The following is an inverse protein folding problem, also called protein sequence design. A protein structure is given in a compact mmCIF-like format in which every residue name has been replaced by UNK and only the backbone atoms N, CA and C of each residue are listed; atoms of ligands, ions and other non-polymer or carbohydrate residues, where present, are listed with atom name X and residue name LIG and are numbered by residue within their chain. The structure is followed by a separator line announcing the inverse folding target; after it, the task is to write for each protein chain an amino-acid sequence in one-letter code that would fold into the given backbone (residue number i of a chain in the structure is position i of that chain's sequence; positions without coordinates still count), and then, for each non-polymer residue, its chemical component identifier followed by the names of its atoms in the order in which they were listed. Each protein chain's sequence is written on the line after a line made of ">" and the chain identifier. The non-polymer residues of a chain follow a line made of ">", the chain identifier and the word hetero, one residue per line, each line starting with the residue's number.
data_IF_922628592458
#
_entry.id   IF_922628592458
#
_cell.length_a   1.000
_cell.length_b   1.000
_cell.length_c   1.000
_cell.angle_alpha   90.00
_cell.angle_beta   90.00
_cell.angle_gamma   90.00
#
_symmetry.space_group_name_H-M   'P 1'
#
loop_
_entity.id
_entity.type
_entity.pdbx_description
1 polymer ?
#
# COMPACT_ATOMS: atom_id res chain seq x y z
N UNK A 1 -12.74 13.37 0.60
CA UNK A 1 -12.80 11.57 0.00
C UNK A 1 -12.38 10.66 1.49
N UNK A 2 -11.55 11.03 2.09
CA UNK A 2 -11.13 9.99 3.26
C UNK A 2 -12.49 10.39 4.68
N UNK A 3 -12.65 11.43 4.51
CA UNK A 3 -13.87 11.73 5.44
C UNK A 3 -15.18 11.10 5.30
N UNK A 4 -15.35 10.57 4.31
CA UNK A 4 -16.29 10.08 3.81
C UNK A 4 -16.25 8.77 3.95
N UNK A 5 -15.13 7.99 3.90
CA UNK A 5 -14.32 6.46 4.38
C UNK A 5 -14.20 6.59 5.84
N UNK A 6 -14.22 7.51 6.48
CA UNK A 6 -14.00 7.60 7.77
C UNK A 6 -15.11 7.63 8.31
N UNK A 7 -15.98 8.07 7.73
CA UNK A 7 -17.62 7.86 9.13
C UNK A 7 -18.06 6.08 8.13
N UNK A 8 -17.51 5.55 8.12
CA UNK A 8 -17.92 3.93 8.24
C UNK A 8 -16.83 3.13 8.54
N UNK A 9 -15.40 3.62 8.81
CA UNK A 9 -14.14 2.66 8.76
C UNK A 9 -13.04 3.30 9.31
N UNK A 10 -12.63 2.33 9.81
CA UNK A 10 -11.08 2.81 10.67
C UNK A 10 -10.00 3.35 9.11
N UNK A 11 -9.47 4.40 9.58
CA UNK A 11 -8.92 5.01 8.16
C UNK A 11 -7.34 5.25 8.57
N UNK A 12 -6.20 4.35 8.02
CA UNK A 12 -5.30 5.00 8.50
C UNK A 12 -4.63 5.52 6.56
N UNK A 13 -3.80 6.84 7.03
CA UNK A 13 -3.46 7.78 5.60
C UNK A 13 -1.70 7.72 6.23
N UNK A 14 -1.21 7.32 5.34
CA UNK A 14 0.57 7.43 5.79
C UNK A 14 1.40 7.69 4.76
N UNK A 15 2.74 8.69 4.89
CA UNK A 15 3.24 8.80 3.90
C UNK A 15 4.28 7.65 4.09
N UNK A 16 4.98 7.68 2.13
CA UNK A 16 5.95 6.39 1.98
C UNK A 16 6.74 6.84 2.57
N UNK A 17 7.70 6.29 3.05
CA UNK A 17 9.41 6.76 3.58
C UNK A 17 10.16 7.51 2.56
N UNK A 18 10.28 8.70 3.40
CA UNK A 18 11.49 9.48 2.45
C UNK A 18 10.37 10.65 1.99
N UNK A 19 9.38 10.58 2.35
CA UNK A 19 7.84 11.19 1.58
C UNK A 19 7.33 11.84 2.50
N UNK A 20 7.21 13.32 1.87
CA UNK A 20 6.36 14.25 3.05
C UNK A 20 7.02 14.58 4.26
N UNK A 21 5.99 13.98 5.60
CA UNK A 21 6.11 13.63 6.78
C UNK A 21 7.33 12.89 6.85
N UNK A 22 7.36 11.53 6.44
CA UNK A 22 8.26 10.88 6.86
C UNK A 22 9.50 11.07 6.70
N UNK A 23 10.82 10.62 7.30
CA UNK A 23 12.30 10.26 7.42
C UNK A 23 12.72 9.51 6.21
N UNK A 24 13.67 9.17 6.33
CA UNK A 24 14.78 8.64 5.26
C UNK A 24 15.26 8.58 3.98
N UNK A 25 15.51 7.76 3.33
CA UNK A 25 15.51 8.07 1.56
C UNK A 25 14.33 6.82 1.19
N UNK A 26 14.20 7.63 -0.35
CA UNK A 26 12.93 7.21 -0.92
C UNK A 26 13.34 6.44 -1.58
N UNK A 27 12.23 5.00 -1.29
CA UNK A 27 12.66 3.79 -1.99
C UNK A 27 12.91 3.73 -4.17
N UNK A 28 14.07 3.03 -3.92
CA UNK A 28 14.16 3.08 -5.78
C UNK A 28 13.69 2.29 -6.42
N UNK A 29 12.51 1.52 -6.01
CA UNK A 29 11.26 0.32 -6.56
C UNK A 29 10.24 0.18 -6.23
N UNK A 30 9.41 -0.21 -6.89
CA UNK A 30 8.04 -0.73 -6.21
C UNK A 30 8.40 -2.19 -5.01
N UNK A 31 9.37 -2.95 -5.24
CA UNK A 31 9.46 -3.61 -4.41
C UNK A 31 9.66 -3.54 -3.06
N UNK A 32 10.41 -2.36 -2.65
CA UNK A 32 11.17 -1.86 -1.81
C UNK A 32 9.95 -1.04 -0.92
N UNK A 33 9.26 -0.38 -1.44
CA UNK A 33 7.63 0.65 -1.38
C UNK A 33 6.86 -1.01 -0.44
N UNK A 34 6.88 -1.87 -1.33
CA UNK A 34 5.75 -2.98 -0.66
C UNK A 34 6.49 -3.32 0.15
N UNK A 35 7.85 -3.59 0.43
CA UNK A 35 8.12 -3.86 1.71
C UNK A 35 8.14 -3.11 3.02
N UNK A 36 8.14 -1.69 2.83
CA UNK A 36 8.13 -0.99 3.43
C UNK A 36 6.40 -0.75 4.21
N UNK A 37 5.70 -1.00 2.86
CA UNK A 37 4.13 -0.99 3.16
C UNK A 37 3.64 -2.55 4.23
N UNK A 38 3.98 -3.11 3.61
CA UNK A 38 3.86 -4.48 4.80
C UNK A 38 4.61 -4.36 5.68
N UNK A 39 5.54 -3.98 6.75
CA UNK A 39 6.37 -3.56 7.52
C UNK A 39 5.19 -3.08 8.05
N UNK A 40 4.98 -1.55 7.73
CA UNK A 40 4.08 -0.55 8.34
C UNK A 40 2.84 -1.31 8.80
N UNK A 41 1.86 -2.04 8.15
CA UNK A 41 1.02 -3.21 8.71
C UNK A 41 1.57 -4.00 9.72
N UNK A 42 2.42 -5.07 9.60
CA UNK A 42 3.02 -6.11 10.67
C UNK A 42 3.28 -4.71 12.15
N UNK A 43 4.10 -3.22 12.11
CA UNK A 43 4.08 -3.23 13.07
C UNK A 43 3.06 -2.58 13.84
N UNK A 44 2.14 -2.09 13.15
CA UNK A 44 0.84 -1.73 13.92
C UNK A 44 0.10 -2.84 14.00
N UNK A 45 0.35 -3.78 14.59
CA UNK A 45 -0.58 -5.14 14.49
C UNK A 45 -1.84 -5.46 13.87
N UNK A 46 -2.01 -5.09 12.25
CA UNK A 46 -2.80 -4.95 11.68
C UNK A 46 -2.90 -6.24 11.41
N UNK A 47 -3.48 -7.62 11.33
CA UNK A 47 -3.48 -9.08 10.86
C UNK A 47 -4.17 -9.05 9.34
N UNK A 48 -5.04 -7.69 9.05
CA UNK A 48 -5.90 -8.17 7.54
C UNK A 48 -6.32 -6.44 7.60
N UNK A 49 -6.37 -6.03 6.54
CA UNK A 49 -6.81 -4.48 6.05
C UNK A 49 -7.42 -4.22 4.66
N UNK A 50 -8.46 -3.75 4.25
CA UNK A 50 -9.05 -3.24 2.84
C UNK A 50 -7.67 -2.39 2.90
N UNK A 51 -7.00 -2.61 1.25
CA UNK A 51 -5.60 -1.53 0.75
C UNK A 51 -6.33 -0.56 -0.58
N UNK A 52 -6.50 0.17 0.04
CA UNK A 52 -6.56 1.50 -1.59
C UNK A 52 -5.07 1.66 -2.44
N UNK A 53 -4.42 1.58 -3.14
CA UNK A 53 -3.38 2.05 -3.91
C UNK A 53 -3.99 3.41 -5.20
N UNK A 54 -3.39 4.18 -5.16
CA UNK A 54 -3.36 5.00 -6.06
C UNK A 54 -2.71 5.46 -6.83
N UNK A 55 -2.49 5.50 -8.38
CA UNK A 55 -1.25 5.70 -9.20
C UNK A 55 -0.02 4.71 -8.49
N UNK A 56 1.28 5.24 -8.71
CA UNK A 56 2.08 4.44 -8.04
C UNK A 56 1.83 3.41 -6.94
N UNK A 57 0.57 3.75 -6.09
CA UNK A 57 0.66 2.90 -4.78
C UNK A 57 -0.50 2.17 -5.20
N UNK A 58 -0.61 1.90 -6.39
CA UNK A 58 -1.87 0.80 -7.22
C UNK A 58 -0.97 -0.36 -7.65
N UNK A 59 0.84 -0.22 -8.07
CA UNK A 59 1.49 -0.94 -8.09
C UNK A 59 1.80 -1.34 -7.27
N UNK A 60 2.25 -0.48 -6.04
CA UNK A 60 2.52 -1.22 -4.42
C UNK A 60 1.20 -1.62 -4.21
N UNK A 61 0.54 -1.86 -3.76
CA UNK A 61 -0.90 -2.56 -3.69
C UNK A 61 -0.69 -3.99 -4.29
N UNK A 62 -0.78 -3.89 -5.96
CA UNK A 62 -0.64 -5.09 -6.35
C UNK A 62 0.45 -6.11 -6.03
N UNK A 63 1.63 -6.10 -6.01
CA UNK A 63 2.86 -6.28 -5.32
C UNK A 63 2.65 -6.94 -3.83
N UNK A 64 1.86 -6.26 -2.70
CA UNK A 64 1.68 -6.70 -1.86
C UNK A 64 0.68 -7.53 -1.61
N UNK A 65 -0.33 -7.66 -2.50
CA UNK A 65 -1.32 -8.84 -2.85
C UNK A 65 -0.71 -10.08 -3.04
N UNK A 66 0.02 -10.29 -4.36
CA UNK A 66 1.17 -11.02 -4.60
C UNK A 66 2.03 -11.12 -3.37
N UNK A 67 2.68 -10.77 -2.71
CA UNK A 67 3.45 -11.24 -2.01
C UNK A 67 2.89 -11.45 -0.27
N UNK A 68 2.28 -10.68 0.07
CA UNK A 68 1.31 -11.17 1.20
C UNK A 68 0.12 -10.78 0.91
N UNK A 69 -0.40 -12.08 0.68
CA UNK A 69 -2.07 -11.83 0.41
C UNK A 69 -2.71 -12.24 1.65
N UNK A 70 -2.05 -12.78 2.77
CA UNK A 70 -3.18 -13.12 3.73
C UNK A 70 -3.29 -11.30 4.65
N UNK A 71 -2.82 -10.46 4.30
CA UNK A 71 -2.64 -9.17 4.95
C UNK A 71 -3.97 -8.09 3.99
N UNK A 72 -4.17 -8.83 3.38
CA UNK A 72 -5.33 -7.86 2.10
C UNK A 72 -6.75 -8.89 2.21
N UNK A 73 -7.65 -7.93 2.49
CA UNK A 73 -9.25 -8.63 2.30
C UNK A 73 -9.70 -7.80 1.51
N UNK A 74 -9.48 -6.79 1.01
CA UNK A 74 -9.91 -6.30 -0.24
C UNK A 74 -8.92 -5.39 -0.97
N UNK A 75 -8.42 -5.41 -2.20
CA UNK A 75 -7.87 -4.50 -2.89
C UNK A 75 -9.11 -3.45 -3.89
N UNK A 76 -8.30 -2.33 -3.55
CA UNK A 76 -9.08 -0.61 -4.17
C UNK A 76 -8.29 -0.67 -5.27
N UNK A 77 -8.48 -0.36 -6.45
CA UNK A 77 -7.06 0.56 -7.18
C UNK A 77 -8.11 1.63 -8.30
N UNK A 78 -7.00 2.59 -8.21
CA UNK A 78 -7.78 3.91 -8.15
C UNK A 78 -6.52 5.14 -9.19
N UNK A 79 -6.89 5.35 -10.28
CA UNK A 79 -6.17 6.30 -11.56
C UNK A 79 -4.58 5.32 -11.40
N UNK A 80 -4.48 3.97 -11.49
CA UNK A 80 -3.58 3.07 -12.06
C UNK A 80 -3.82 2.02 -12.94
N UNK A 81 -2.38 1.15 -13.62
CA UNK A 81 -2.39 0.37 -14.45
C UNK A 81 -2.17 -0.87 -13.55
N UNK A 82 -2.72 -2.34 -14.58
CA UNK A 82 -1.81 -3.56 -14.18
C UNK A 82 -0.54 -3.19 -13.65
N UNK A 83 -0.28 -3.65 -12.83
CA UNK A 83 1.43 -4.12 -12.57
C UNK A 83 2.09 -4.67 -13.64
N UNK A 84 3.08 -4.43 -14.84
CA UNK A 84 3.52 -5.17 -15.58
C UNK A 84 3.97 -6.84 -14.69
N UNK A 85 4.12 -7.63 -15.06
CA UNK A 85 4.73 -8.39 -14.59
C UNK A 85 5.91 -8.79 -15.55
N UNK A 86 6.98 -8.83 -14.86
CA UNK A 86 8.34 -9.60 -15.39
C UNK A 86 8.33 -10.77 -16.44
N UNK A 87 8.20 -11.01 -17.54
CA UNK A 87 8.29 -12.37 -18.06
C UNK A 87 9.29 -12.95 -18.16
N UNK A 88 9.26 -13.88 -16.81
CA UNK A 88 11.01 -15.02 -16.70
C UNK A 88 11.06 -15.41 -17.55
#
# INVERSE_FOLDING_TARGET
>A
MVDGLASQHHVVIFDNRGVDGSGGVTPNSVGEMTDDAATFIDTFGFTKVNLLGFSLDGCVAQALVLQRPELVERLILAGTAPQAVAQT
#
